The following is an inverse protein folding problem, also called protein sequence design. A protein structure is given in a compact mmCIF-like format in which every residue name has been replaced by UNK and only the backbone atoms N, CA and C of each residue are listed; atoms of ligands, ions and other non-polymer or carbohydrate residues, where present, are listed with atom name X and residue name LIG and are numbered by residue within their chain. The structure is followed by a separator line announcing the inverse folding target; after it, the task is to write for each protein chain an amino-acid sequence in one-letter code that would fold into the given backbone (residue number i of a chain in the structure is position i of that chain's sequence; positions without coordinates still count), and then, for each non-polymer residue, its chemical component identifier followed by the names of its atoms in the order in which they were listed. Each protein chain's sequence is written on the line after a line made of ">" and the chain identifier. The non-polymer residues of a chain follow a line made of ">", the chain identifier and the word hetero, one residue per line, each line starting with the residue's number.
data_IF_756220968350
#
_entry.id   IF_756220968350
#
_cell.length_a   1.000
_cell.length_b   1.000
_cell.length_c   1.000
_cell.angle_alpha   90.00
_cell.angle_beta   90.00
_cell.angle_gamma   90.00
#
_symmetry.space_group_name_H-M   'P 1'
#
loop_
_entity.id
_entity.type
_entity.pdbx_description
1 polymer ?
#
# COMPACT_ATOMS: atom_id res chain seq x y z
N UNK A 1 -34.14 12.66 -28.04
CA UNK A 1 -34.69 11.22 -27.26
C UNK A 1 -34.30 10.24 -26.86
N UNK A 2 -34.25 9.61 -25.54
CA UNK A 2 -33.47 8.21 -25.73
C UNK A 2 -34.36 7.30 -26.57
N UNK A 3 -34.15 5.96 -26.70
CA UNK A 3 -34.88 5.01 -27.63
C UNK A 3 -35.10 3.69 -26.74
N UNK A 4 -35.80 2.50 -27.00
CA UNK A 4 -35.29 1.32 -26.12
C UNK A 4 -34.53 0.55 -27.16
N UNK A 5 -33.39 0.22 -25.81
CA UNK A 5 -32.29 -0.54 -26.59
C UNK A 5 -31.43 0.76 -26.86
N UNK A 6 -31.12 1.68 -26.54
CA UNK A 6 -30.00 3.05 -26.14
C UNK A 6 -28.99 2.17 -25.22
N UNK A 7 -27.84 1.62 -25.44
CA UNK A 7 -26.90 1.39 -24.65
C UNK A 7 -25.92 2.78 -24.26
N UNK A 8 -25.40 2.83 -23.17
CA UNK A 8 -24.58 3.85 -22.77
C UNK A 8 -22.96 3.10 -21.96
N UNK A 9 -22.24 2.85 -22.82
CA UNK A 9 -21.03 2.03 -22.62
C UNK A 9 -19.67 3.24 -21.55
N UNK A 10 -19.68 3.33 -20.72
CA UNK A 10 -18.92 3.67 -19.85
C UNK A 10 -17.50 3.16 -19.46
N UNK A 11 -16.16 3.73 -19.90
CA UNK A 11 -15.03 3.44 -19.47
C UNK A 11 -14.35 4.22 -18.86
N UNK A 12 -13.99 3.69 -17.65
CA UNK A 12 -13.23 4.46 -16.64
C UNK A 12 -11.75 3.65 -16.16
N UNK A 13 -10.93 4.91 -16.70
CA UNK A 13 -9.48 3.55 -16.74
C UNK A 13 -9.21 3.22 -14.85
N UNK A 14 -8.73 2.27 -14.08
CA UNK A 14 -8.68 2.11 -13.01
C UNK A 14 -6.92 1.63 -12.27
N UNK A 15 -6.20 3.00 -13.09
CA UNK A 15 -4.65 2.53 -12.71
C UNK A 15 -4.85 2.64 -11.33
N UNK A 16 -3.31 2.30 -10.56
CA UNK A 16 -3.02 2.07 -9.42
C UNK A 16 -1.95 3.93 -9.13
N UNK A 17 -2.88 4.32 -8.15
CA UNK A 17 -2.55 5.85 -8.06
C UNK A 17 -2.02 5.78 -7.01
N UNK A 18 -0.78 6.20 -6.43
CA UNK A 18 -0.11 7.36 -5.34
C UNK A 18 -0.65 8.32 -4.84
N UNK A 19 -1.72 8.32 -3.80
CA UNK A 19 -2.13 9.65 -3.23
C UNK A 19 -0.97 10.38 -2.23
N UNK A 20 -0.84 11.49 -2.34
CA UNK A 20 -0.30 12.27 -1.80
C UNK A 20 -0.99 13.22 -1.26
N UNK A 21 -1.19 13.40 0.28
CA UNK A 21 -1.89 14.81 1.22
C UNK A 21 -0.98 15.70 1.05
N UNK A 22 -1.83 16.90 0.92
CA UNK A 22 -1.21 18.07 1.31
C UNK A 22 -0.57 18.47 2.22
N UNK A 23 0.47 19.43 1.60
CA UNK A 23 1.62 19.52 2.52
C UNK A 23 1.09 19.92 4.16
N UNK A 24 -0.33 20.39 4.21
CA UNK A 24 -0.02 21.47 6.12
C UNK A 24 -0.91 19.75 6.50
N UNK A 25 -0.95 18.72 6.10
CA UNK A 25 -1.40 17.47 6.50
C UNK A 25 -0.11 16.77 7.33
N UNK A 26 0.49 17.42 8.06
CA UNK A 26 1.99 16.68 9.24
C UNK A 26 1.42 15.71 8.53
N UNK A 27 0.80 14.74 9.59
CA UNK A 27 0.64 13.48 9.77
C UNK A 27 1.25 12.86 8.22
N UNK A 28 0.93 13.36 7.69
CA UNK A 28 1.54 11.94 6.05
C UNK A 28 2.39 12.98 5.28
N UNK A 29 3.45 13.55 5.78
CA UNK A 29 4.63 14.02 5.23
C UNK A 29 5.93 13.38 5.07
N UNK A 30 6.08 12.97 3.53
CA UNK A 30 7.00 12.37 3.81
C UNK A 30 6.03 10.41 3.37
N UNK A 31 5.14 9.96 3.50
CA UNK A 31 3.81 9.16 3.54
C UNK A 31 3.42 9.00 1.80
N UNK A 32 3.04 8.12 1.21
CA UNK A 32 1.90 7.51 0.37
C UNK A 32 1.10 6.66 0.59
N UNK A 33 -0.19 6.72 0.06
CA UNK A 33 -1.38 5.81 0.09
C UNK A 33 -1.74 5.77 -1.17
N UNK A 34 -2.06 3.94 -1.42
CA UNK A 34 -2.46 3.15 -2.42
C UNK A 34 -4.13 3.33 -2.78
N UNK A 35 -4.51 3.98 -3.99
CA UNK A 35 -5.70 3.67 -4.55
C UNK A 35 -5.71 3.35 -5.95
N UNK A 36 -7.57 2.52 -6.16
CA UNK A 36 -7.36 2.03 -7.30
C UNK A 36 -8.94 2.12 -7.59
N UNK A 37 -8.91 3.35 -8.46
CA UNK A 37 -10.38 3.67 -8.76
C UNK A 37 -11.16 4.39 -7.64
N UNK A 38 -12.16 3.72 -7.08
CA UNK A 38 -12.94 4.59 -5.76
C UNK A 38 -12.17 4.11 -4.27
N UNK A 39 -11.57 3.15 -4.75
CA UNK A 39 -10.88 2.36 -2.95
C UNK A 39 -9.47 2.25 -2.54
N UNK A 40 -9.44 3.05 -1.82
CA UNK A 40 -8.25 2.90 -0.92
C UNK A 40 -7.47 1.42 -0.10
N UNK A 41 -6.50 1.54 -0.29
CA UNK A 41 -5.93 0.35 -0.04
C UNK A 41 -4.76 0.59 1.35
N UNK A 42 -4.53 -0.68 1.91
CA UNK A 42 -4.07 -0.60 3.55
C UNK A 42 -3.00 -1.65 3.02
N UNK A 43 -1.61 -1.63 3.77
CA UNK A 43 -0.81 -2.74 4.13
C UNK A 43 -1.13 -3.64 5.85
N UNK A 44 -1.43 -4.99 5.45
CA UNK A 44 -1.28 -5.78 7.11
C UNK A 44 -0.49 -6.58 7.26
N UNK A 45 -0.34 -6.70 8.46
CA UNK A 45 0.67 -7.54 9.25
C UNK A 45 0.64 -9.02 8.37
N UNK A 46 -0.63 -9.83 8.00
CA UNK A 46 -0.28 -10.86 8.34
C UNK A 46 0.08 -11.24 6.38
N UNK A 47 0.29 -9.97 5.71
CA UNK A 47 0.88 -10.18 4.16
C UNK A 47 2.21 -9.62 4.31
N UNK A 48 2.98 -8.98 5.34
CA UNK A 48 3.80 -7.76 5.31
C UNK A 48 5.08 -8.10 6.30
N UNK A 49 4.41 -8.73 7.42
CA UNK A 49 5.22 -8.73 8.53
C UNK A 49 4.76 -7.56 9.08
N UNK A 50 5.69 -7.63 10.87
CA UNK A 50 5.22 -6.54 11.77
C UNK A 50 6.19 -5.47 11.10
N UNK A 51 6.29 -4.27 12.17
CA UNK A 51 6.93 -3.27 12.12
C UNK A 51 6.35 -2.22 10.86
N UNK A 52 5.55 -2.49 10.42
CA UNK A 52 5.15 -1.38 9.01
C UNK A 52 5.21 0.07 8.68
N UNK A 53 5.77 0.19 9.96
CA UNK A 53 6.23 1.71 9.68
C UNK A 53 7.78 1.87 9.39
N UNK A 54 8.77 0.60 9.24
CA UNK A 54 9.73 0.41 8.47
C UNK A 54 9.57 0.10 7.39
N UNK A 55 8.11 -0.04 6.48
CA UNK A 55 8.75 -0.83 5.21
C UNK A 55 8.25 0.75 4.50
N UNK A 56 8.95 1.27 3.11
CA UNK A 56 9.59 2.37 2.43
C UNK A 56 9.15 1.57 1.06
N UNK A 57 7.81 2.28 0.43
CA UNK A 57 7.68 2.55 -0.74
C UNK A 57 8.38 3.41 -2.11
N UNK A 58 9.54 2.87 -2.67
CA UNK A 58 10.07 3.80 -3.63
C UNK A 58 8.67 4.60 -4.76
N UNK A 59 9.43 5.34 -5.20
CA UNK A 59 8.31 5.93 -6.17
C UNK A 59 8.31 5.65 -7.32
N UNK A 60 9.43 5.10 -8.02
CA UNK A 60 9.60 4.13 -9.45
C UNK A 60 9.21 2.44 -9.21
N UNK A 61 9.17 2.40 -8.18
CA UNK A 61 8.46 0.94 -7.56
C UNK A 61 7.18 0.23 -8.80
N UNK A 62 7.20 -0.46 -9.31
CA UNK A 62 6.38 -1.29 -10.51
C UNK A 62 5.44 -1.84 -9.64
N UNK A 63 4.43 -1.65 -9.53
CA UNK A 63 3.05 -1.88 -9.17
C UNK A 63 2.10 -2.67 -10.07
N UNK A 64 1.62 -3.68 -9.85
CA UNK A 64 0.36 -4.43 -9.88
C UNK A 64 -0.97 -4.82 -9.54
N UNK A 65 -1.79 -4.74 -10.24
CA UNK A 65 -3.32 -5.22 -9.89
C UNK A 65 -3.75 -6.41 -10.27
N UNK A 66 -4.24 -7.67 -9.14
CA UNK A 66 -4.66 -8.55 -9.68
C UNK A 66 -5.86 -8.86 -8.87
N UNK A 67 -7.41 -9.78 -9.90
CA UNK A 67 -8.15 -10.17 -8.81
C UNK A 67 -7.65 -11.48 -8.46
N UNK A 68 -7.74 -11.62 -7.00
CA UNK A 68 -7.58 -13.06 -5.93
C UNK A 68 -9.04 -13.18 -5.61
N UNK A 69 -9.88 -14.30 -6.10
CA UNK A 69 -10.92 -14.92 -6.06
C UNK A 69 -11.53 -15.58 -4.96
N UNK A 70 -10.66 -15.93 -4.56
CA UNK A 70 -10.69 -16.98 -2.43
C UNK A 70 -10.21 -15.92 -1.57
N UNK A 71 -9.65 -14.65 -2.18
CA UNK A 71 -9.37 -13.57 -0.61
C UNK A 71 -10.32 -12.69 -0.28
N UNK A 72 -10.94 -12.33 1.00
CA UNK A 72 -11.60 -11.50 1.20
C UNK A 72 -12.52 -11.35 0.54
N UNK A 73 -13.35 -12.61 -0.29
CA UNK A 73 -14.86 -12.22 -1.07
C UNK A 73 -14.67 -11.78 -2.50
N UNK A 74 -13.26 -11.92 -2.58
CA UNK A 74 -13.12 -11.96 -4.00
C UNK A 74 -12.48 -10.42 -3.85
N UNK A 75 -11.18 -9.86 -3.89
CA UNK A 75 -11.03 -8.85 -3.90
C UNK A 75 -9.69 -8.36 -4.82
N UNK A 76 -9.57 -7.60 -5.78
CA UNK A 76 -8.21 -6.71 -5.84
C UNK A 76 -7.45 -6.59 -4.74
N UNK A 77 -6.05 -7.48 -5.31
CA UNK A 77 -5.06 -6.73 -4.78
C UNK A 77 -4.00 -5.55 -5.36
N UNK A 78 -3.36 -5.25 -4.90
CA UNK A 78 -1.64 -4.36 -5.20
C UNK A 78 -0.57 -5.52 -4.60
N UNK A 79 0.34 -5.54 -5.61
CA UNK A 79 1.52 -5.79 -5.46
C UNK A 79 2.44 -5.05 -5.68
N UNK A 80 3.77 -5.64 -5.33
CA UNK A 80 5.29 -4.99 -5.72
C UNK A 80 6.60 -5.22 -4.65
N UNK A 81 7.41 -4.52 -4.80
CA UNK A 81 9.04 -4.39 -4.14
C UNK A 81 8.86 -3.02 -3.18
N UNK A 82 9.30 -3.07 -1.72
CA UNK A 82 8.99 -1.92 -1.11
C UNK A 82 10.54 -2.31 -0.67
N UNK A 83 10.59 -1.55 0.27
CA UNK A 83 11.81 -1.43 1.43
C UNK A 83 12.00 -1.79 2.46
N UNK A 84 12.56 -2.59 3.09
CA UNK A 84 12.87 -2.13 4.98
C UNK A 84 14.18 -2.02 5.27
N UNK A 85 14.44 -0.94 6.19
CA UNK A 85 16.28 -0.89 6.96
C UNK A 85 16.26 -2.18 7.49
N UNK A 86 17.44 -2.51 7.46
CA UNK A 86 18.32 -3.43 8.11
C UNK A 86 18.43 -3.11 8.99
N UNK A 87 17.67 -3.61 10.48
CA UNK A 87 18.16 -3.86 11.93
C UNK A 87 19.36 -4.01 12.57
N UNK A 88 20.00 -5.15 11.76
CA UNK A 88 21.05 -5.90 11.89
C UNK A 88 22.40 -4.85 12.58
N UNK A 89 22.13 -3.46 12.02
CA UNK A 89 23.46 -2.39 12.12
C UNK A 89 23.01 -2.04 13.18
N UNK A 90 21.99 -2.23 14.12
CA UNK A 90 22.15 -1.02 15.28
C UNK A 90 22.81 -1.96 16.46
N UNK A 91 23.06 -3.11 16.75
CA UNK A 91 23.98 -3.67 17.86
C UNK A 91 23.12 -3.20 19.57
N UNK A 92 21.83 -3.35 19.21
CA UNK A 92 20.90 -2.65 20.72
C UNK A 92 21.34 -1.27 21.12
N UNK A 93 22.13 -0.49 20.22
CA UNK A 93 22.27 0.57 20.29
C UNK A 93 20.39 1.67 19.76
N UNK A 94 20.50 3.03 20.63
CA UNK A 94 18.97 3.03 20.61
C UNK A 94 19.06 4.04 19.02
N UNK A 95 20.38 4.76 19.19
CA UNK A 95 21.02 5.81 18.67
C UNK A 95 22.50 6.05 17.72
N UNK A 96 21.89 5.74 16.60
CA UNK A 96 23.65 5.98 15.77
C UNK A 96 23.86 7.11 14.80
N UNK A 97 25.09 7.33 14.38
CA UNK A 97 24.99 8.20 13.23
C UNK A 97 25.63 6.97 12.45
N UNK A 98 24.55 6.58 11.51
CA UNK A 98 24.79 5.95 10.74
C UNK A 98 24.14 5.68 9.52
N UNK A 99 24.16 5.27 8.10
CA UNK A 99 23.72 5.39 7.09
C UNK A 99 22.71 4.11 7.18
N UNK A 100 21.07 4.20 6.72
CA UNK A 100 20.32 2.87 7.12
C UNK A 100 20.90 1.89 5.79
N UNK A 101 21.26 0.61 6.15
CA UNK A 101 20.75 -0.35 5.28
C UNK A 101 19.70 -0.37 4.62
N UNK A 102 19.30 -0.51 3.41
CA UNK A 102 17.81 -1.02 3.45
C UNK A 102 18.20 -2.78 2.40
N UNK A 103 17.12 -3.35 2.44
CA UNK A 103 16.87 -4.68 1.51
C UNK A 103 15.54 -4.53 1.12
N UNK A 104 14.84 -5.19 -0.07
CA UNK A 104 13.89 -5.16 -1.04
C UNK A 104 13.47 -6.20 -0.25
N UNK A 105 12.09 -6.10 -0.45
CA UNK A 105 10.98 -6.83 0.39
C UNK A 105 9.69 -7.25 -1.17
N UNK A 106 8.89 -7.95 -1.05
CA UNK A 106 7.18 -8.36 -1.95
C UNK A 106 6.47 -7.05 -0.24
N UNK A 107 5.57 -6.99 -1.30
CA UNK A 107 4.58 -6.17 -0.09
C UNK A 107 3.48 -6.72 -1.20
N UNK A 108 2.40 -6.50 -0.17
CA UNK A 108 0.72 -7.00 -0.95
C UNK A 108 -0.13 -6.21 -0.06
N UNK A 109 -0.82 -5.23 -0.80
CA UNK A 109 -1.22 -4.56 -0.01
C UNK A 109 -3.29 -4.89 -0.35
N UNK A 110 -4.08 -4.63 -0.23
CA UNK A 110 -5.69 -4.81 0.41
C UNK A 110 -6.49 -3.82 0.58
N UNK A 111 -7.83 -4.19 0.32
CA UNK A 111 -8.64 -2.53 0.14
C UNK A 111 -9.00 -2.53 1.62
N UNK A 112 -8.95 -1.18 2.20
CA UNK A 112 -9.05 -0.88 3.51
C UNK A 112 -10.12 -1.38 3.87
N UNK A 113 -11.16 -1.03 3.42
CA UNK A 113 -12.48 -2.13 3.80
C UNK A 113 -12.31 -3.95 4.66
N UNK A 114 -11.71 -4.16 4.29
CA UNK A 114 -11.57 -5.70 4.03
C UNK A 114 -10.68 -6.16 5.22
N UNK A 115 -9.62 -4.70 5.95
CA UNK A 115 -8.36 -5.20 7.20
C UNK A 115 -9.32 -5.43 8.39
N UNK A 116 -8.62 -6.13 9.30
CA UNK A 116 -8.90 -7.23 10.20
C UNK A 116 -10.02 -8.13 10.29
N UNK A 117 -10.11 -8.76 9.28
CA UNK A 117 -10.80 -9.78 9.16
C UNK A 117 -9.91 -11.07 8.82
N UNK A 118 -8.81 -11.32 9.41
CA UNK A 118 -7.48 -12.29 8.96
C UNK A 118 -6.92 -12.24 10.43
N UNK A 119 -7.36 -11.57 11.80
CA UNK A 119 -6.56 -12.16 12.85
C UNK A 119 -6.54 -10.52 12.94
N UNK A 120 -5.75 -10.00 14.31
CA UNK A 120 -5.14 -9.07 15.27
C UNK A 120 -3.48 -9.00 14.39
N UNK A 121 -3.34 -7.63 14.25
CA UNK A 121 -1.82 -7.40 13.49
C UNK A 121 -1.51 -5.92 13.06
N UNK A 122 -0.62 -5.36 12.70
CA UNK A 122 -0.17 -4.07 12.80
C UNK A 122 -1.26 -4.03 11.34
N UNK A 123 -1.47 -2.74 11.26
CA UNK A 123 -2.27 -1.96 9.46
C UNK A 123 -1.68 -0.61 9.38
N UNK A 124 -1.70 -0.16 8.36
CA UNK A 124 -1.26 1.38 7.93
C UNK A 124 -2.03 1.45 6.17
N UNK A 125 -1.98 2.13 6.22
CA UNK A 125 -2.48 3.25 5.07
C UNK A 125 -1.82 4.08 4.29
N UNK A 126 -1.07 5.05 5.17
CA UNK A 126 -0.27 5.53 4.95
C UNK A 126 1.02 5.19 5.13
N UNK A 127 1.90 4.88 4.12
CA UNK A 127 3.10 4.09 4.15
C UNK A 127 4.30 5.44 4.06
N UNK A 128 5.53 4.90 4.11
CA UNK A 128 6.51 5.98 4.26
C UNK A 128 6.95 6.09 2.36
N UNK A 129 7.24 6.99 1.92
CA UNK A 129 7.74 6.86 0.56
C UNK A 129 9.46 7.04 0.59
N UNK A 130 9.72 6.65 -0.51
CA UNK A 130 11.36 6.84 -0.72
C UNK A 130 11.62 7.43 -2.02
#
# INVERSE_FOLDING_TARGET
>A
MWRQGDEIKLYFPMPIERIKAHPQVRANAGKVALQRGPIVYCLEEVDNGPNLANLFLPRDAKLEAHFEPDLLEGTVVITGIAERVDESAWNDELYRPIEPRTYEVSFRAIPYYAWCNRGEGEMTVWVNEK
#
